data_IF_780915926103
#
_entry.id   IF_780915926103
#
_cell.length_a   1.000
_cell.length_b   1.000
_cell.length_c   1.000
_cell.angle_alpha   90.00
_cell.angle_beta   90.00
_cell.angle_gamma   90.00
#
_symmetry.space_group_name_H-M   'P 1'
#
loop_
_entity.id
_entity.type
_entity.pdbx_description
1 polymer ?
#
# COMPACT_ATOMS: atom_id res chain seq x y z
N UNK A 1 61.13 -23.21 50.24
CA UNK A 1 61.81 -22.49 48.94
C UNK A 1 61.47 -21.77 48.08
N UNK A 2 60.84 -20.99 47.99
CA UNK A 2 60.86 -19.97 46.52
C UNK A 2 59.86 -20.10 45.18
N UNK A 3 59.11 -19.69 45.11
CA UNK A 3 58.12 -18.26 44.76
C UNK A 3 58.93 -18.53 43.38
N UNK A 4 57.90 -18.32 42.45
CA UNK A 4 57.63 -16.34 41.54
C UNK A 4 55.85 -16.92 40.94
N UNK A 5 55.29 -15.93 41.15
CA UNK A 5 54.26 -15.23 40.94
C UNK A 5 54.75 -14.58 39.38
N UNK A 6 53.84 -14.87 38.52
CA UNK A 6 53.83 -14.18 37.15
C UNK A 6 52.42 -14.05 36.94
N UNK A 7 51.84 -12.29 36.98
CA UNK A 7 50.77 -12.18 36.94
C UNK A 7 50.91 -11.72 35.40
N UNK A 8 49.70 -12.43 34.30
CA UNK A 8 49.19 -11.65 33.15
C UNK A 8 48.24 -11.20 33.03
N UNK A 9 48.57 -9.91 33.08
CA UNK A 9 47.13 -8.82 32.50
C UNK A 9 46.45 -9.85 31.49
N UNK A 10 45.37 -10.17 31.51
CA UNK A 10 44.52 -10.24 30.63
C UNK A 10 43.80 -8.77 30.12
N UNK A 11 44.18 -8.01 29.66
CA UNK A 11 43.35 -6.77 28.65
C UNK A 11 42.66 -7.63 27.71
N UNK A 12 40.90 -6.72 29.06
CA UNK A 12 39.58 -6.84 28.47
C UNK A 12 39.15 -6.23 27.28
N UNK A 13 39.68 -6.22 26.28
CA UNK A 13 39.28 -5.56 25.40
C UNK A 13 37.82 -5.80 24.74
N UNK A 14 36.54 -4.77 25.95
CA UNK A 14 35.52 -4.78 25.28
C UNK A 14 34.80 -3.88 24.19
N UNK A 15 34.76 -4.78 23.42
CA UNK A 15 34.03 -4.35 21.65
C UNK A 15 32.63 -4.62 22.09
N UNK A 16 32.32 -2.91 23.18
CA UNK A 16 31.15 -2.40 22.53
C UNK A 16 30.04 -2.62 21.23
N UNK A 17 30.06 -3.70 20.47
CA UNK A 17 29.12 -4.08 19.40
C UNK A 17 27.70 -3.15 19.87
N UNK A 18 27.63 -1.30 19.42
CA UNK A 18 26.74 -1.05 19.72
C UNK A 18 25.41 -1.60 18.12
N UNK A 19 24.80 -2.22 18.97
CA UNK A 19 23.78 -3.01 18.39
C UNK A 19 22.95 -2.05 18.40
N UNK A 20 22.79 -1.10 16.79
CA UNK A 20 21.99 0.00 16.36
C UNK A 20 20.84 -1.18 16.11
N UNK A 21 19.30 -1.05 16.74
CA UNK A 21 18.53 -1.14 15.80
C UNK A 21 18.04 -1.00 14.85
N UNK A 22 18.41 -1.47 13.97
CA UNK A 22 18.15 -1.61 12.66
C UNK A 22 16.15 -1.40 12.33
N UNK A 23 15.77 -0.30 13.25
CA UNK A 23 14.44 -0.22 12.70
C UNK A 23 13.64 -0.35 11.37
N UNK A 24 13.51 -1.63 10.81
CA UNK A 24 13.47 -1.57 9.51
C UNK A 24 12.16 -1.52 9.60
N UNK A 25 11.85 -0.15 9.09
CA UNK A 25 10.28 0.34 8.73
C UNK A 25 10.15 0.04 7.32
N UNK A 26 9.44 -1.17 7.62
CA UNK A 26 8.59 -1.95 7.13
C UNK A 26 7.46 -1.54 6.52
N UNK A 27 7.76 -0.42 5.35
CA UNK A 27 6.63 0.41 4.47
C UNK A 27 5.95 -1.06 4.43
N UNK A 28 5.04 -1.36 5.16
CA UNK A 28 3.68 -2.12 5.02
C UNK A 28 3.04 -1.97 3.55
N UNK A 29 2.92 -2.21 2.55
CA UNK A 29 2.42 -2.67 1.17
C UNK A 29 1.32 -3.79 1.72
N UNK A 30 0.53 -3.50 3.14
CA UNK A 30 -0.41 -4.12 3.50
C UNK A 30 -1.36 -3.98 2.78
N UNK A 31 -2.31 -4.74 2.48
CA UNK A 31 -3.47 -5.27 1.99
C UNK A 31 -4.07 -4.42 2.66
N UNK A 32 -4.03 -3.10 2.94
CA UNK A 32 -4.74 -2.53 4.07
C UNK A 32 -6.66 -1.97 3.51
N UNK A 33 -6.82 -3.16 3.95
CA UNK A 33 -8.93 -2.94 3.74
C UNK A 33 -9.32 -2.08 4.54
N UNK A 34 -8.40 -1.63 5.86
CA UNK A 34 -9.17 -0.75 6.22
C UNK A 34 -8.94 0.86 5.73
N UNK A 35 -10.29 1.35 5.14
CA UNK A 35 -10.34 3.06 4.26
C UNK A 35 -10.10 3.37 5.38
N UNK A 36 -10.94 3.75 6.63
CA UNK A 36 -10.52 4.87 7.52
C UNK A 36 -9.28 5.32 7.55
N UNK A 37 -8.32 3.73 7.86
CA UNK A 37 -7.19 4.00 8.60
C UNK A 37 -6.58 4.71 7.18
N UNK A 38 -5.83 4.50 6.00
CA UNK A 38 -5.95 4.75 4.82
C UNK A 38 -5.90 6.02 4.54
N UNK A 39 -7.19 6.60 4.57
CA UNK A 39 -7.63 8.46 4.34
C UNK A 39 -6.42 8.71 5.76
N UNK A 40 -7.20 8.34 6.80
CA UNK A 40 -6.32 9.42 7.53
C UNK A 40 -4.30 9.13 7.37
N UNK A 41 -3.98 8.44 6.72
CA UNK A 41 -2.68 8.06 6.32
C UNK A 41 -2.55 8.85 5.09
N UNK A 42 -3.20 8.86 4.64
CA UNK A 42 -3.09 9.59 3.07
C UNK A 42 -3.02 11.03 3.61
N UNK A 43 -3.79 11.66 4.68
CA UNK A 43 -3.76 12.91 4.79
C UNK A 43 -2.45 13.52 5.58
N UNK A 44 -2.31 12.44 6.67
CA UNK A 44 -1.14 12.62 7.26
C UNK A 44 -0.13 12.70 6.28
N UNK A 45 0.45 12.30 5.32
CA UNK A 45 1.28 11.59 4.59
C UNK A 45 1.44 13.10 3.10
N UNK A 46 0.01 13.48 2.66
CA UNK A 46 -0.02 14.47 1.90
C UNK A 46 -0.03 13.25 0.30
N UNK A 47 -0.16 12.26 0.71
CA UNK A 47 -0.36 11.16 -0.62
C UNK A 47 -1.68 11.12 -1.47
N UNK A 48 -2.04 10.84 -2.09
CA UNK A 48 -2.88 10.30 -2.69
C UNK A 48 -3.10 8.77 -2.48
N UNK A 49 -4.63 8.72 -2.63
CA UNK A 49 -4.87 7.17 -2.12
C UNK A 49 -5.68 6.52 -3.58
N UNK A 50 -5.27 5.26 -3.81
CA UNK A 50 -5.79 4.42 -5.15
C UNK A 50 -6.97 3.59 -4.10
N UNK A 51 -7.94 3.75 -4.05
CA UNK A 51 -9.10 2.87 -3.87
C UNK A 51 -9.53 1.90 -4.58
N UNK A 52 -9.05 0.76 -4.41
CA UNK A 52 -9.14 -0.52 -5.97
C UNK A 52 -10.70 -1.45 -5.09
N UNK A 53 -11.55 -1.60 -5.68
CA UNK A 53 -12.57 -2.36 -6.09
C UNK A 53 -12.35 -3.36 -6.76
N UNK A 54 -12.17 -4.72 -5.93
CA UNK A 54 -11.78 -5.67 -7.01
C UNK A 54 -13.10 -7.07 -6.44
N UNK A 55 -12.92 -7.47 -7.48
CA UNK A 55 -14.11 -9.01 -7.67
C UNK A 55 -13.02 -9.85 -7.28
N UNK A 56 -12.50 -10.18 -6.43
CA UNK A 56 -11.25 -11.14 -6.18
C UNK A 56 -11.73 -12.93 -6.38
N UNK A 57 -12.62 -13.38 -6.54
CA UNK A 57 -12.91 -14.94 -6.85
C UNK A 57 -13.60 -15.14 -7.86
N UNK A 58 -14.71 -13.88 -8.86
CA UNK A 58 -14.73 -14.25 -9.81
C UNK A 58 -14.57 -13.44 -10.69
N UNK A 59 -14.10 -12.52 -10.76
CA UNK A 59 -13.76 -11.25 -11.54
C UNK A 59 -12.11 -11.08 -12.37
N UNK A 60 -11.92 -12.02 -13.72
CA UNK A 60 -10.83 -12.19 -14.69
C UNK A 60 -10.25 -10.75 -14.38
N UNK A 61 -10.71 -9.95 -14.71
CA UNK A 61 -10.06 -8.51 -15.08
C UNK A 61 -9.62 -7.78 -13.91
N UNK A 62 -10.44 -8.37 -12.57
CA UNK A 62 -9.63 -7.80 -11.61
C UNK A 62 -8.40 -8.74 -11.00
N UNK A 63 -8.40 -10.34 -11.04
CA UNK A 63 -7.44 -10.95 -10.94
C UNK A 63 -6.25 -10.36 -11.49
N UNK A 64 -6.50 -10.17 -13.08
CA UNK A 64 -5.22 -9.93 -13.83
C UNK A 64 -4.87 -8.44 -12.97
N UNK A 65 -5.46 -7.42 -12.76
CA UNK A 65 -5.25 -5.99 -12.15
C UNK A 65 -4.47 -6.05 -11.32
N UNK A 66 -4.68 -7.50 -10.18
CA UNK A 66 -3.84 -7.97 -9.10
C UNK A 66 -2.79 -8.22 -8.93
N UNK A 67 -2.81 -9.13 -9.99
CA UNK A 67 -1.03 -9.84 -10.56
C UNK A 67 -0.24 -9.56 -11.50
N UNK A 68 -0.91 -8.33 -12.22
CA UNK A 68 -0.04 -7.63 -13.36
C UNK A 68 0.13 -6.58 -13.01
N UNK A 69 -0.32 -5.71 -11.65
CA UNK A 69 0.63 -4.50 -11.26
C UNK A 69 0.21 -4.49 -10.00
N UNK A 70 -0.36 -4.91 -8.91
CA UNK A 70 -0.46 -4.66 -7.84
C UNK A 70 0.54 -5.77 -6.96
N UNK A 71 0.53 -6.78 -7.05
CA UNK A 71 1.83 -7.41 -6.80
C UNK A 71 3.00 -7.62 -7.36
N UNK A 72 3.16 -6.61 -8.27
CA UNK A 72 4.62 -6.66 -8.82
C UNK A 72 5.34 -5.77 -7.82
N UNK A 73 6.46 -6.15 -7.33
CA UNK A 73 7.68 -5.40 -6.94
C UNK A 73 7.78 -3.59 -7.73
N UNK A 74 7.69 -3.73 -8.92
CA UNK A 74 7.74 -2.60 -9.75
C UNK A 74 6.73 -1.50 -8.84
N UNK A 75 5.36 -2.13 -8.94
CA UNK A 75 4.38 -1.44 -8.20
C UNK A 75 4.58 -1.09 -7.06
N UNK A 76 5.25 -1.88 -6.23
CA UNK A 76 5.54 -1.58 -4.38
C UNK A 76 6.64 0.00 -4.30
N UNK A 77 7.91 -0.69 -5.32
CA UNK A 77 8.79 0.92 -5.29
C UNK A 77 8.21 2.06 -5.83
N UNK A 78 7.12 1.83 -6.76
CA UNK A 78 6.30 3.27 -7.33
C UNK A 78 5.25 3.65 -6.50
N UNK A 79 4.66 2.50 -5.67
CA UNK A 79 3.95 3.18 -4.90
C UNK A 79 4.03 3.87 -3.28
N UNK A 80 5.57 3.48 -2.92
CA UNK A 80 6.12 4.01 -2.17
C UNK A 80 5.99 4.94 -0.98
N UNK A 81 6.14 6.01 -2.58
CA UNK A 81 6.42 7.63 -2.41
C UNK A 81 5.15 8.16 -2.77
N UNK A 82 4.63 7.66 -3.95
CA UNK A 82 3.93 8.53 -4.86
C UNK A 82 2.10 8.58 -4.15
N UNK A 83 2.01 7.12 -4.02
CA UNK A 83 0.47 7.41 -3.57
C UNK A 83 0.24 5.94 -2.43
N UNK A 84 -0.79 5.50 -1.63
CA UNK A 84 -1.04 4.98 -1.01
C UNK A 84 -1.97 3.80 -1.70
N UNK A 85 -2.08 2.56 -1.46
CA UNK A 85 -2.92 1.54 -2.03
C UNK A 85 -4.38 0.79 -1.14
N UNK A 86 -5.21 1.11 -1.27
CA UNK A 86 -6.74 0.44 -0.23
C UNK A 86 -7.25 -0.82 -1.21
N UNK A 87 -7.08 -1.91 -1.24
CA UNK A 87 -7.63 -2.86 -1.55
C UNK A 87 -8.99 -3.57 -1.29
N UNK A 88 -10.06 -3.29 -1.69
CA UNK A 88 -11.25 -3.46 -1.39
C UNK A 88 -12.27 -4.57 -1.70
N UNK A 89 -11.17 -6.09 -0.94
CA UNK A 89 -12.27 -7.47 -1.79
C UNK A 89 -13.86 -7.64 -1.84
N UNK A 90 -14.16 -8.15 -2.69
CA UNK A 90 -15.37 -8.36 -3.24
C UNK A 90 -15.51 -9.98 -3.27
N UNK A 91 -15.91 -10.82 -2.04
CA UNK A 91 -16.07 -12.29 -2.86
C UNK A 91 -17.45 -12.79 -3.16
N UNK A 92 -17.38 -13.80 -3.96
CA UNK A 92 -18.93 -14.43 -3.82
C UNK A 92 -18.56 -15.65 -3.04
N UNK A 93 -17.29 -16.56 -3.10
CA UNK A 93 -17.46 -17.67 -2.58
C UNK A 93 -16.69 -17.69 -1.00
N UNK A 94 -16.56 -16.60 -0.97
CA UNK A 94 -15.36 -16.54 0.59
C UNK A 94 -16.46 -15.87 1.79
N UNK A 95 -16.41 -16.20 2.87
CA UNK A 95 -16.94 -15.20 4.06
C UNK A 95 -16.07 -14.67 4.21
N UNK A 96 -16.21 -13.71 4.83
CA UNK A 96 -15.52 -12.03 5.76
C UNK A 96 -16.42 -11.52 6.62
N UNK A 97 -15.43 -11.09 7.56
CA UNK A 97 -16.24 -10.18 8.67
C UNK A 97 -17.29 -9.42 8.20
N UNK A 98 -18.57 -9.18 8.86
CA UNK A 98 -19.71 -9.00 8.96
C UNK A 98 -19.51 -7.31 8.35
N UNK A 99 -18.33 -6.72 9.25
CA UNK A 99 -17.66 -5.44 9.38
C UNK A 99 -17.37 -4.91 8.06
N UNK A 100 -16.13 -5.66 7.26
CA UNK A 100 -15.27 -5.55 6.33
C UNK A 100 -16.40 -5.82 5.11
N UNK A 101 -17.61 -6.42 5.02
CA UNK A 101 -18.40 -6.24 3.97
C UNK A 101 -19.39 -5.54 3.95
N UNK A 102 -19.83 -4.61 5.12
CA UNK A 102 -20.10 -3.58 5.38
C UNK A 102 -19.72 -2.50 4.77
N UNK A 103 -18.39 -2.05 5.29
CA UNK A 103 -17.29 -0.99 5.20
C UNK A 103 -17.25 -1.18 3.12
N UNK A 104 -16.93 -1.98 3.08
CA UNK A 104 -16.98 -2.54 1.03
C UNK A 104 -18.12 -2.09 0.53
N UNK A 105 -19.75 -2.84 0.96
CA UNK A 105 -20.65 -2.18 0.17
C UNK A 105 -21.00 -0.86 0.26
N UNK A 106 -20.95 -0.57 1.43
CA UNK A 106 -21.04 1.42 1.73
C UNK A 106 -20.20 2.34 0.75
N UNK A 107 -19.16 1.73 0.67
CA UNK A 107 -17.87 2.38 0.04
C UNK A 107 -18.23 2.22 -1.36
N UNK A 108 -18.73 0.89 -2.01
CA UNK A 108 -19.13 0.77 -3.80
C UNK A 108 -20.21 1.71 -3.70
N UNK A 109 -21.72 1.44 -2.70
CA UNK A 109 -22.94 2.68 -3.12
C UNK A 109 -21.94 4.30 -3.67
N UNK A 110 -21.62 4.66 -2.40
CA UNK A 110 -21.04 5.72 -2.24
C UNK A 110 -20.24 6.37 -3.60
N UNK A 111 -19.21 5.48 -4.11
CA UNK A 111 -18.08 5.63 -5.04
C UNK A 111 -19.22 5.06 -6.45
N UNK A 112 -20.74 4.82 -6.36
CA UNK A 112 -21.03 4.42 -7.36
C UNK A 112 -20.67 2.93 -8.33
N UNK A 113 -19.61 2.20 -7.48
CA UNK A 113 -19.04 1.75 -8.48
C UNK A 113 -20.14 0.15 -9.07
N UNK A 114 -20.13 0.36 -10.58
CA UNK A 114 -20.98 -0.60 -11.63
C UNK A 114 -20.18 -1.59 -12.03
N UNK A 115 -18.69 -1.64 -12.13
CA UNK A 115 -17.64 -2.71 -12.50
C UNK A 115 -16.73 -2.99 -11.80
N UNK A 116 -16.22 -4.18 -12.31
CA UNK A 116 -15.25 -4.78 -11.20
C UNK A 116 -13.90 -5.00 -12.39
N UNK A 117 -12.60 -4.38 -12.02
CA UNK A 117 -12.06 -3.56 -11.26
C UNK A 117 -12.21 -2.41 -11.43
N UNK A 118 -12.79 -1.58 -10.53
CA UNK A 118 -12.40 -0.25 -10.78
C UNK A 118 -11.92 0.23 -9.48
N UNK A 119 -10.93 1.35 -9.88
CA UNK A 119 -9.84 1.86 -8.93
C UNK A 119 -9.77 3.58 -9.00
N UNK A 120 -10.58 4.11 -8.08
CA UNK A 120 -11.13 5.60 -7.85
C UNK A 120 -9.47 6.12 -7.30
N UNK A 121 -9.24 7.40 -8.19
CA UNK A 121 -8.17 8.10 -7.22
C UNK A 121 -8.81 8.82 -6.77
N UNK A 122 -8.28 8.99 -5.27
CA UNK A 122 -8.28 10.36 -4.62
C UNK A 122 -7.31 11.09 -3.82
N UNK A 123 -7.38 12.39 -3.71
CA UNK A 123 -6.65 12.96 -3.17
C UNK A 123 -6.44 13.03 -1.62
N UNK A 124 -5.00 13.40 -1.12
CA UNK A 124 -5.09 13.59 0.04
C UNK A 124 -5.90 14.02 1.22
N UNK A 125 -6.87 15.02 0.49
CA UNK A 125 -8.25 15.50 1.24
C UNK A 125 -9.34 14.34 0.91
N UNK A 126 -9.66 13.17 0.05
CA UNK A 126 -10.58 12.67 -0.20
C UNK A 126 -11.60 12.89 -1.10
N UNK A 127 -10.68 13.80 -1.89
CA UNK A 127 -11.80 13.95 -3.43
C UNK A 127 -11.37 13.08 -4.30
N UNK A 128 -12.86 13.19 -5.12
CA UNK A 128 -11.76 11.77 -6.18
C UNK A 128 -11.14 12.87 -7.73
N UNK A 129 -10.43 11.84 -8.03
CA UNK A 129 -9.78 12.97 -9.08
C UNK A 129 -9.80 12.27 -10.37
N UNK A 130 -10.15 11.21 -10.50
CA UNK A 130 -10.85 10.37 -11.60
C UNK A 130 -11.07 8.92 -11.20
N UNK A 131 -11.28 8.10 -12.35
CA UNK A 131 -11.22 6.37 -12.27
C UNK A 131 -10.04 5.76 -13.02
N UNK A 132 -10.06 4.72 -13.02
CA UNK A 132 -9.35 3.43 -13.50
C UNK A 132 -9.84 2.29 -13.74
N UNK A 133 -10.06 1.32 -14.60
CA UNK A 133 -9.92 0.00 -14.63
C UNK A 133 -8.92 -0.46 -15.18
N UNK A 134 -9.36 -1.48 -15.32
CA UNK A 134 -7.89 -2.83 -15.38
C UNK A 134 -7.33 -2.10 -16.86
N UNK A 135 -6.03 -1.93 -17.04
CA UNK A 135 -5.06 -1.62 -18.42
C UNK A 135 -4.26 -2.34 -18.42
N UNK A 136 -4.58 -3.37 -19.85
CA UNK A 136 -3.45 -4.11 -20.63
C UNK A 136 -1.89 -3.20 -20.25
N UNK A 137 -1.02 -4.25 -20.03
CA UNK A 137 0.46 -3.56 -20.24
C UNK A 137 1.18 -3.44 -18.41
N UNK A 138 0.82 -3.63 -17.81
CA UNK A 138 1.08 -4.12 -16.44
C UNK A 138 1.47 -2.79 -15.78
N UNK A 139 2.89 -2.83 -14.77
CA UNK A 139 2.98 -1.77 -14.06
C UNK A 139 3.06 -0.10 -14.47
N UNK A 140 3.78 -0.23 -15.61
CA UNK A 140 4.53 0.97 -16.69
C UNK A 140 2.68 1.80 -17.05
N UNK A 141 2.40 0.98 -17.55
CA UNK A 141 0.61 1.41 -18.42
C UNK A 141 0.12 2.23 -17.07
N UNK A 142 -0.48 1.56 -15.47
CA UNK A 142 -1.07 1.65 -14.92
C UNK A 142 -0.98 2.95 -14.41
N UNK A 143 0.77 2.99 -14.10
CA UNK A 143 1.55 4.12 -13.32
C UNK A 143 0.73 5.38 -14.42
N UNK A 144 1.35 4.95 -15.37
CA UNK A 144 1.60 6.09 -16.54
C UNK A 144 -0.13 7.01 -16.33
N UNK A 145 -0.84 5.44 -16.39
CA UNK A 145 -2.46 6.28 -16.24
C UNK A 145 -2.86 7.43 -14.82
N UNK A 146 -2.11 6.86 -13.75
CA UNK A 146 -2.90 7.06 -12.58
C UNK A 146 -2.01 8.80 -12.20
N UNK A 147 -0.67 8.91 -13.07
CA UNK A 147 0.34 10.04 -13.17
C UNK A 147 -0.61 11.03 -14.03
N UNK A 148 -1.10 10.95 -15.25
CA UNK A 148 -2.03 11.44 -15.97
C UNK A 148 -3.12 12.17 -14.66
N UNK A 149 -3.96 11.08 -14.07
CA UNK A 149 -5.30 11.65 -13.14
C UNK A 149 -4.43 12.77 -12.08
N UNK A 150 -3.32 12.66 -11.49
CA UNK A 150 -2.84 12.83 -10.45
C UNK A 150 -2.06 14.75 -11.32
N UNK A 151 -1.85 14.48 -12.25
CA UNK A 151 -1.07 15.51 -13.58
C UNK A 151 -2.50 16.99 -13.50
N UNK A 152 -3.52 16.21 -14.32
CA UNK A 152 -4.40 16.88 -14.16
C UNK A 152 -5.13 17.78 -13.39
N UNK A 153 -5.37 16.98 -11.93
CA UNK A 153 -5.85 17.75 -10.89
C UNK A 153 -5.16 18.99 -10.22
N UNK A 154 -3.56 18.77 -10.38
CA UNK A 154 -2.95 20.33 -9.73
C UNK A 154 -3.15 21.21 -11.05
N UNK A 155 -3.67 20.68 -12.26
CA UNK A 155 -3.65 22.01 -13.35
C UNK A 155 -4.78 22.68 -12.92
N UNK A 156 -6.17 22.01 -11.90
CA UNK A 156 -7.39 22.32 -11.81
C UNK A 156 -7.82 23.17 -10.87
N UNK A 157 -6.36 23.27 -10.22
CA UNK A 157 -6.45 24.21 -8.76
C UNK A 157 -6.14 25.60 -9.12
N UNK A 158 -7.20 26.52 -8.92
CA UNK A 158 -7.06 27.83 -9.02
C UNK A 158 -5.93 28.46 -8.30
#
# INVERSE_FOLDING_TARGET
MSLNSRFVDLALCACLAVCFPRTFCACDASDDTDFPKSVALAKKTNRPLLLAFLGTDWSISSLKLDREVFDQAAFADDSKYNYLLCKLHFYQTQERSPEIVRQNEDLAERYHIEQFPTVVVLSPDGGELGRLGYIPGGVDKFAAAVNTLLAKSRSSSP
#
